data_IF_860095116955
#
_entry.id   IF_860095116955
#
_cell.length_a   1.000
_cell.length_b   1.000
_cell.length_c   1.000
_cell.angle_alpha   90.00
_cell.angle_beta   90.00
_cell.angle_gamma   90.00
#
_symmetry.space_group_name_H-M   'P 1'
#
loop_
_entity.id
_entity.type
_entity.pdbx_description
1 polymer ?
#
# COMPACT_ATOMS: atom_id res chain seq x y z
N UNK A 1 13.99 -32.65 -1.43
CA UNK A 1 13.89 -34.14 -1.56
C UNK A 1 12.12 -34.10 -2.40
N UNK A 2 12.58 -34.69 -3.19
CA UNK A 2 11.24 -35.37 -3.89
C UNK A 2 10.10 -36.18 -3.29
N UNK A 3 8.78 -35.43 -2.68
CA UNK A 3 7.98 -35.94 -2.11
C UNK A 3 7.53 -37.34 -2.99
N UNK A 4 7.50 -38.71 -2.37
CA UNK A 4 6.12 -39.39 -2.87
C UNK A 4 5.25 -40.37 -2.02
N UNK A 5 4.23 -40.66 -2.90
CA UNK A 5 3.00 -40.63 -2.19
C UNK A 5 3.06 -42.24 -2.58
N UNK A 6 2.92 -43.35 -1.61
CA UNK A 6 2.80 -44.91 -1.66
C UNK A 6 1.21 -45.11 -1.59
N UNK A 7 0.47 -45.41 -3.04
CA UNK A 7 -0.17 -45.98 -2.79
C UNK A 7 -0.76 -47.60 -2.84
N UNK A 8 -1.60 -48.33 -2.25
CA UNK A 8 -1.86 -50.00 -1.86
C UNK A 8 -2.94 -50.24 -2.50
N UNK A 9 -2.97 -50.96 -3.51
CA UNK A 9 -4.45 -51.87 -3.58
C UNK A 9 -4.42 -52.31 -4.58
N UNK A 10 -5.58 -52.78 -5.14
CA UNK A 10 -5.66 -53.60 -6.47
C UNK A 10 -5.30 -52.97 -8.02
N UNK A 11 -4.38 -53.54 -8.97
CA UNK A 11 -3.87 -52.70 -10.36
C UNK A 11 -5.05 -51.92 -10.61
N UNK A 12 -6.18 -52.49 -10.92
CA UNK A 12 -7.30 -52.26 -11.81
C UNK A 12 -7.68 -51.14 -11.16
N UNK A 13 -8.05 -50.75 -9.50
CA UNK A 13 -8.91 -49.80 -8.94
C UNK A 13 -7.70 -48.99 -9.02
N UNK A 14 -6.23 -48.79 -8.74
CA UNK A 14 -5.52 -47.58 -8.88
C UNK A 14 -5.22 -46.98 -9.92
N UNK A 15 -5.59 -47.94 -11.02
CA UNK A 15 -5.23 -47.13 -12.55
C UNK A 15 -7.09 -46.34 -12.89
N UNK A 16 -8.03 -46.46 -11.87
CA UNK A 16 -9.06 -45.71 -11.94
C UNK A 16 -8.71 -44.56 -11.40
N UNK A 17 -8.36 -44.37 -10.24
CA UNK A 17 -7.77 -43.57 -8.76
C UNK A 17 -6.80 -42.23 -9.09
N UNK A 18 -5.47 -42.99 -9.88
CA UNK A 18 -4.61 -41.92 -9.92
C UNK A 18 -4.93 -40.78 -10.48
N UNK A 19 -5.53 -40.70 -11.60
CA UNK A 19 -5.54 -39.20 -12.33
C UNK A 19 -6.31 -38.43 -11.60
N UNK A 20 -7.48 -38.78 -10.88
CA UNK A 20 -8.59 -38.67 -10.03
C UNK A 20 -7.89 -37.66 -8.61
N UNK A 21 -6.65 -38.13 -8.16
CA UNK A 21 -5.72 -37.49 -7.35
C UNK A 21 -4.64 -36.93 -7.99
N UNK A 22 -4.21 -37.19 -9.13
CA UNK A 22 -3.51 -35.73 -9.74
C UNK A 22 -4.40 -34.80 -9.57
N UNK A 23 -5.49 -35.02 -10.08
CA UNK A 23 -6.17 -33.81 -10.10
C UNK A 23 -6.77 -32.99 -8.66
N UNK A 24 -7.45 -33.87 -7.55
CA UNK A 24 -7.59 -33.27 -7.06
C UNK A 24 -6.00 -32.37 -6.52
N UNK A 25 -4.76 -33.23 -6.66
CA UNK A 25 -3.41 -32.35 -6.33
C UNK A 25 -3.10 -31.19 -6.45
N UNK A 26 -3.52 -31.32 -8.07
CA UNK A 26 -3.45 -29.90 -8.36
C UNK A 26 -4.55 -28.84 -8.71
N UNK A 27 -5.57 -29.01 -7.98
CA UNK A 27 -6.50 -27.91 -7.58
C UNK A 27 -6.78 -27.68 -5.87
N UNK A 28 -5.94 -28.79 -5.54
CA UNK A 28 -5.61 -27.88 -3.98
C UNK A 28 -4.40 -27.44 -4.02
N UNK A 29 -3.24 -27.71 -5.23
CA UNK A 29 -1.94 -26.67 -5.06
C UNK A 29 -2.47 -25.70 -5.64
N UNK A 30 -3.74 -24.71 -6.55
CA UNK A 30 -3.85 -23.99 -6.97
C UNK A 30 -4.68 -23.45 -5.70
N UNK A 31 -5.54 -24.15 -5.24
CA UNK A 31 -6.21 -23.28 -3.89
C UNK A 31 -5.11 -23.11 -3.15
N UNK A 32 -4.24 -23.53 -2.42
CA UNK A 32 -3.13 -23.21 -1.54
C UNK A 32 -2.35 -21.92 -1.99
N UNK A 33 -1.91 -21.77 -3.09
CA UNK A 33 -1.45 -21.18 -3.87
C UNK A 33 -2.54 -19.47 -3.99
N UNK A 34 -3.44 -19.54 -4.02
CA UNK A 34 -4.55 -18.97 -3.94
C UNK A 34 -4.64 -18.13 -2.61
N UNK A 35 -4.64 -19.38 -1.21
CA UNK A 35 -4.99 -19.20 0.05
C UNK A 35 -3.66 -18.71 0.40
N UNK A 36 -2.32 -18.85 0.09
CA UNK A 36 -1.38 -18.23 0.64
C UNK A 36 -1.81 -16.76 0.03
N UNK A 37 -1.83 -16.36 -1.14
CA UNK A 37 -2.08 -14.90 -2.01
C UNK A 37 -3.22 -14.33 -0.59
N UNK A 38 -4.57 -15.28 -0.12
CA UNK A 38 -5.42 -14.05 0.70
C UNK A 38 -5.22 -14.57 2.12
N UNK A 39 -4.51 -15.77 2.84
CA UNK A 39 -3.68 -15.25 4.32
C UNK A 39 -2.75 -14.82 4.82
N UNK A 40 -1.77 -14.32 3.69
CA UNK A 40 -1.53 -12.97 3.98
C UNK A 40 -1.69 -11.95 3.90
N UNK A 41 -2.29 -11.05 4.88
CA UNK A 41 -2.04 -9.96 5.12
C UNK A 41 -0.64 -9.17 5.25
N UNK A 42 0.17 -8.63 4.05
CA UNK A 42 1.07 -8.61 4.15
C UNK A 42 2.49 -9.07 4.70
N UNK A 43 3.27 -9.72 3.65
CA UNK A 43 4.43 -10.10 2.95
C UNK A 43 4.67 -11.20 2.88
N UNK A 44 4.78 -11.24 1.00
CA UNK A 44 5.22 -12.55 0.82
C UNK A 44 6.72 -12.35 1.17
N UNK A 45 6.77 -13.64 0.92
CA UNK A 45 8.57 -14.27 1.74
C UNK A 45 9.61 -13.25 1.18
N UNK A 46 9.17 -12.71 -0.07
CA UNK A 46 10.44 -11.91 -1.00
C UNK A 46 10.13 -10.37 -0.08
N UNK A 47 9.02 -9.66 -0.13
CA UNK A 47 8.56 -8.93 0.20
C UNK A 47 9.54 -7.87 1.58
N UNK A 48 9.97 -8.86 2.38
CA UNK A 48 10.50 -8.89 3.85
C UNK A 48 12.23 -8.60 3.44
N UNK A 49 12.49 -8.39 2.32
CA UNK A 49 14.04 -8.37 1.79
C UNK A 49 13.80 -6.85 0.68
N UNK A 50 12.85 -6.14 -0.04
CA UNK A 50 12.58 -5.27 -0.59
C UNK A 50 12.77 -4.28 0.26
N UNK A 51 13.33 -3.08 -0.80
CA UNK A 51 13.08 -1.66 -0.21
C UNK A 51 11.70 -1.08 -0.21
N UNK A 52 11.27 -0.43 0.49
CA UNK A 52 10.12 0.17 0.61
C UNK A 52 9.67 1.30 0.69
N UNK A 53 8.97 2.21 -0.58
CA UNK A 53 8.81 3.63 -0.63
C UNK A 53 7.86 3.97 0.18
N UNK A 54 7.45 4.79 1.11
CA UNK A 54 6.23 5.24 1.86
C UNK A 54 6.45 7.08 1.57
N UNK A 55 5.07 7.55 1.40
CA UNK A 55 4.61 8.60 0.78
C UNK A 55 3.56 9.39 2.59
N UNK A 56 3.84 10.33 3.06
CA UNK A 56 3.43 11.22 3.65
C UNK A 56 2.75 12.48 3.48
N UNK A 57 1.37 12.81 3.75
CA UNK A 57 0.49 13.70 3.61
C UNK A 57 0.44 14.12 4.76
N UNK A 58 -0.15 15.55 5.05
CA UNK A 58 -0.95 15.86 6.33
C UNK A 58 -1.48 17.08 5.66
N UNK A 59 -2.20 17.18 6.56
CA UNK A 59 -3.04 18.44 6.30
C UNK A 59 -3.62 18.85 8.72
N UNK A 60 -3.42 20.38 8.86
CA UNK A 60 -3.66 20.72 10.17
C UNK A 60 -4.63 21.41 10.16
N UNK A 61 -5.89 21.22 10.81
CA UNK A 61 -6.90 21.98 10.30
C UNK A 61 -6.47 23.01 11.83
N UNK A 62 -6.00 24.28 11.84
CA UNK A 62 -6.19 25.48 13.06
C UNK A 62 -7.64 25.17 13.65
N UNK A 63 -8.76 25.39 13.16
CA UNK A 63 -9.83 25.63 13.63
C UNK A 63 -10.23 24.41 14.73
N UNK A 64 -10.30 23.57 13.98
CA UNK A 64 -10.66 22.07 15.10
C UNK A 64 -9.66 21.46 16.11
N UNK A 65 -8.21 22.26 16.14
CA UNK A 65 -7.02 21.84 16.24
C UNK A 65 -6.91 20.26 16.01
N UNK A 66 -7.26 19.86 14.73
CA UNK A 66 -7.33 18.31 14.16
C UNK A 66 -6.55 18.20 13.13
N UNK A 67 -5.65 16.63 12.84
CA UNK A 67 -4.48 16.57 12.16
C UNK A 67 -5.36 15.35 11.53
N UNK A 68 -5.00 15.66 9.91
CA UNK A 68 -5.26 14.35 9.22
C UNK A 68 -3.70 13.79 8.74
N UNK A 69 -3.76 12.48 8.21
CA UNK A 69 -2.91 12.25 7.48
C UNK A 69 -3.12 11.18 6.73
N UNK A 70 -2.63 11.24 4.98
CA UNK A 70 -2.45 9.79 4.06
C UNK A 70 -1.08 9.49 3.97
N UNK A 71 -1.59 8.06 3.06
CA UNK A 71 -0.07 7.08 3.36
C UNK A 71 -0.22 6.65 1.96
N UNK A 72 0.84 6.91 1.40
CA UNK A 72 0.67 5.53 -0.02
C UNK A 72 2.44 4.44 0.31
N UNK A 73 2.25 3.52 -0.09
CA UNK A 73 3.54 2.76 -0.04
C UNK A 73 3.45 1.50 -1.21
N UNK A 74 4.83 1.22 -1.47
CA UNK A 74 4.81 0.49 -2.61
C UNK A 74 6.61 -0.37 -2.04
N UNK A 75 6.56 -1.41 -2.63
CA UNK A 75 7.96 -1.88 -2.63
C UNK A 75 9.14 -2.36 -4.17
N UNK A 76 10.19 -1.52 -3.92
CA UNK A 76 11.16 -1.72 -4.84
C UNK A 76 11.24 -3.13 -5.32
N UNK A 77 10.63 -4.06 -6.37
CA UNK A 77 11.01 -5.28 -6.50
C UNK A 77 11.86 -5.37 -7.75
N UNK A 78 12.36 -4.83 -8.32
CA UNK A 78 13.82 -4.98 -8.91
C UNK A 78 14.75 -4.67 -7.76
N UNK A 79 14.70 -4.22 -6.78
CA UNK A 79 16.01 -3.84 -5.80
C UNK A 79 16.29 -4.99 -4.75
N UNK A 80 17.25 -5.22 -4.06
CA UNK A 80 17.13 -6.02 -2.51
C UNK A 80 17.75 -4.26 -1.97
N UNK A 81 17.62 -4.40 -0.77
CA UNK A 81 18.28 -4.34 0.78
C UNK A 81 19.49 -4.25 0.74
N UNK A 82 20.30 -5.31 0.29
CA UNK A 82 21.24 -5.42 0.15
C UNK A 82 22.56 -5.04 -0.53
N UNK A 83 21.77 -4.07 -2.12
CA UNK A 83 22.65 -4.01 -3.18
C UNK A 83 22.11 -2.63 -3.81
N UNK A 84 21.10 -2.11 -3.05
CA UNK A 84 20.79 -0.60 -3.04
C UNK A 84 21.97 0.58 -3.49
N UNK A 85 21.58 1.42 -4.02
CA UNK A 85 23.06 2.19 -4.12
C UNK A 85 22.34 3.48 -3.54
N UNK A 86 23.45 4.54 -3.21
CA UNK A 86 23.50 5.70 -2.71
C UNK A 86 22.51 6.54 -3.86
N UNK A 87 23.69 6.39 -5.28
CA UNK A 87 23.14 6.77 -6.53
C UNK A 87 21.22 6.36 -7.01
N UNK A 88 21.01 5.44 -6.38
CA UNK A 88 19.85 4.73 -6.84
C UNK A 88 18.40 5.81 -5.44
N UNK A 89 19.31 5.99 -4.45
CA UNK A 89 18.25 6.53 -3.80
C UNK A 89 18.47 7.78 -3.91
N UNK A 90 18.90 8.79 -4.43
CA UNK A 90 19.30 10.11 -4.50
C UNK A 90 18.62 10.01 -5.77
N UNK A 91 18.47 9.42 -6.88
CA UNK A 91 17.68 9.52 -8.15
C UNK A 91 15.91 9.62 -8.29
N UNK A 92 15.23 8.50 -6.87
CA UNK A 92 14.20 8.16 -6.75
C UNK A 92 13.65 9.48 -5.55
N UNK A 93 14.97 10.47 -4.80
CA UNK A 93 14.65 11.58 -3.89
C UNK A 93 14.42 12.35 -5.16
N UNK A 94 14.76 12.47 -6.15
CA UNK A 94 14.68 13.08 -7.36
C UNK A 94 13.28 13.44 -7.98
N UNK A 95 13.43 12.15 -8.50
CA UNK A 95 12.03 12.49 -8.48
C UNK A 95 11.14 12.20 -8.49
N UNK A 96 10.78 11.82 -6.79
CA UNK A 96 9.90 12.27 -5.51
C UNK A 96 9.29 13.97 -5.33
N UNK A 97 10.64 14.46 -5.42
CA UNK A 97 10.71 16.15 -5.36
C UNK A 97 10.09 16.53 -6.76
N UNK A 98 10.18 16.47 -7.75
CA UNK A 98 9.83 16.97 -8.98
C UNK A 98 8.35 16.37 -8.90
N UNK A 99 7.67 15.49 -8.51
CA UNK A 99 6.06 14.86 -8.77
C UNK A 99 5.43 15.41 -7.70
N UNK A 100 6.04 15.47 -6.52
CA UNK A 100 5.51 15.58 -5.22
C UNK A 100 5.39 16.73 -4.36
N UNK A 101 6.97 17.34 -4.48
CA UNK A 101 7.43 18.44 -3.18
C UNK A 101 7.32 19.94 -4.27
N UNK A 102 7.19 20.02 -5.70
CA UNK A 102 7.96 20.99 -6.48
C UNK A 102 6.89 21.02 -7.42
N UNK A 103 5.30 21.56 -7.89
CA UNK A 103 4.77 21.81 -6.73
C UNK A 103 4.35 20.88 -5.99
N UNK A 104 4.24 21.57 -4.48
CA UNK A 104 3.55 20.75 -3.27
C UNK A 104 2.02 19.73 -3.79
N UNK A 105 2.09 18.94 -4.08
CA UNK A 105 1.48 17.79 -4.44
C UNK A 105 0.00 17.65 -3.56
N UNK A 106 -1.25 18.02 -3.49
CA UNK A 106 -2.17 18.17 -2.66
C UNK A 106 -3.23 17.39 -3.10
N UNK A 107 -3.99 16.52 -2.79
CA UNK A 107 -5.17 16.01 -3.14
C UNK A 107 -6.66 15.66 -1.62
N UNK A 108 -7.93 16.40 -2.50
CA UNK A 108 -8.49 15.39 -1.63
C UNK A 108 -9.26 14.39 -0.74
N UNK A 109 -8.55 14.37 0.75
CA UNK A 109 -9.16 13.12 0.82
C UNK A 109 -10.44 12.86 1.49
N UNK A 110 -11.05 11.76 1.03
CA UNK A 110 -12.81 11.25 1.48
C UNK A 110 -13.17 10.09 2.03
N UNK A 111 -14.45 9.48 1.61
CA UNK A 111 -14.89 8.49 2.45
C UNK A 111 -14.28 7.26 0.98
N UNK A 112 -14.39 7.50 -0.16
CA UNK A 112 -14.17 6.56 -1.23
C UNK A 112 -12.23 5.78 -1.16
N UNK A 113 -12.30 4.11 -1.00
CA UNK A 113 -11.32 3.87 -1.25
C UNK A 113 -11.35 3.70 -2.66
N UNK A 114 -9.85 4.18 -3.20
CA UNK A 114 -9.63 3.95 -4.55
C UNK A 114 -7.97 2.95 -4.56
N UNK A 115 -8.19 1.52 -4.90
CA UNK A 115 -7.40 0.90 -4.82
C UNK A 115 -6.27 0.29 -5.86
N UNK A 116 -4.90 0.58 -6.34
CA UNK A 116 -4.17 -0.30 -7.42
C UNK A 116 -3.29 -1.60 -7.56
N UNK A 117 -3.55 -2.47 -7.94
CA UNK A 117 -2.99 -3.96 -7.35
C UNK A 117 -2.15 -4.23 -8.64
N UNK A 118 -0.70 -4.40 -8.55
CA UNK A 118 0.11 -4.92 -9.36
C UNK A 118 1.27 -5.43 -8.27
N UNK A 119 0.78 -6.82 -8.07
CA UNK A 119 2.15 -7.44 -7.25
C UNK A 119 3.34 -7.87 -7.89
N UNK A 120 3.36 -8.08 -9.28
CA UNK A 120 4.92 -7.96 -10.28
C UNK A 120 5.50 -6.91 -9.67
N UNK A 121 4.97 -5.54 -9.61
CA UNK A 121 5.70 -4.14 -9.37
C UNK A 121 5.89 -3.70 -7.97
N UNK A 122 5.37 -4.74 -6.88
CA UNK A 122 5.61 -4.07 -5.59
C UNK A 122 4.12 -3.34 -5.17
N UNK A 123 3.61 -3.31 -5.94
CA UNK A 123 2.06 -2.46 -5.16
C UNK A 123 1.00 -3.79 -4.72
N UNK A 124 1.31 -4.17 -3.49
CA UNK A 124 0.65 -4.98 -2.75
C UNK A 124 -0.91 -3.71 -2.44
N UNK A 125 -1.51 -3.81 -3.29
CA UNK A 125 -3.42 -2.80 -2.60
C UNK A 125 -2.60 -1.72 -1.92
N UNK A 126 -2.11 -0.92 -2.77
CA UNK A 126 -2.08 0.76 -2.12
C UNK A 126 -3.40 1.29 -2.40
N UNK A 127 -3.70 2.00 -1.54
CA UNK A 127 -4.95 2.30 -1.79
C UNK A 127 -4.73 3.73 -1.21
N UNK A 128 -5.55 4.90 -2.14
CA UNK A 128 -6.24 6.23 -1.49
C UNK A 128 -7.63 6.08 -0.94
N UNK A 129 -7.83 6.93 0.17
CA UNK A 129 -9.05 7.42 0.50
C UNK A 129 -9.53 9.22 -0.15
N UNK A 130 -9.91 9.26 -1.22
CA UNK A 130 -10.10 10.42 -2.12
C UNK A 130 -11.75 10.36 -1.74
N UNK A 131 -11.99 12.08 -2.31
CA UNK A 131 -13.06 12.38 -2.14
C UNK A 131 -13.63 11.48 -3.60
N UNK A 132 -13.22 12.00 -4.41
CA UNK A 132 -13.43 11.17 -6.02
C UNK A 132 -12.87 9.96 -6.24
N UNK A 133 -13.53 9.13 -7.52
CA UNK A 133 -12.82 7.95 -7.81
C UNK A 133 -11.55 8.84 -8.85
N UNK A 134 -12.15 9.67 -9.57
CA UNK A 134 -10.85 10.66 -10.64
C UNK A 134 -9.76 11.26 -9.71
N UNK A 135 -9.83 11.28 -8.67
CA UNK A 135 -9.33 12.24 -7.70
C UNK A 135 -7.97 11.12 -7.24
N UNK A 136 -8.65 9.73 -6.87
CA UNK A 136 -7.90 8.42 -6.54
C UNK A 136 -7.25 7.96 -7.43
N UNK A 137 -7.65 8.31 -9.26
CA UNK A 137 -6.80 7.47 -9.89
C UNK A 137 -5.52 8.48 -9.85
N UNK A 138 -5.69 9.81 -9.94
CA UNK A 138 -4.92 10.82 -10.00
C UNK A 138 -3.46 10.63 -9.44
N UNK A 139 -4.08 10.37 -8.08
CA UNK A 139 -2.79 10.05 -7.01
C UNK A 139 -2.33 8.96 -7.44
N UNK A 140 -3.61 7.92 -7.68
CA UNK A 140 -2.40 6.77 -7.83
C UNK A 140 -1.52 6.55 -9.00
N UNK A 141 -1.87 7.41 -10.28
CA UNK A 141 -1.08 7.10 -11.63
C UNK A 141 0.25 8.53 -11.28
N UNK A 142 -0.05 9.60 -10.63
CA UNK A 142 1.44 10.09 -9.82
C UNK A 142 2.40 9.19 -8.58
N UNK A 143 1.30 8.60 -8.48
CA UNK A 143 2.10 7.72 -7.52
C UNK A 143 3.03 6.26 -8.40
N UNK A 144 2.38 6.09 -9.25
CA UNK A 144 3.01 4.90 -9.87
C UNK A 144 4.13 5.94 -10.71
N UNK A 145 4.23 7.11 -11.26
CA UNK A 145 5.40 7.86 -12.42
C UNK A 145 6.27 7.70 -11.73
N UNK A 146 6.65 7.76 -10.01
CA UNK A 146 7.99 7.84 -9.09
C UNK A 146 8.91 6.50 -10.05
N UNK A 147 8.24 5.50 -10.76
CA UNK A 147 9.03 3.88 -11.27
C UNK A 147 8.52 4.07 -12.65
N UNK A 148 8.45 5.05 -13.29
CA UNK A 148 8.18 5.17 -14.14
C UNK A 148 6.87 3.66 -15.39
N UNK A 149 5.97 2.85 -13.87
CA UNK A 149 5.37 2.54 -14.45
C UNK A 149 3.94 2.84 -14.70
N UNK A 150 3.73 1.92 -16.13
CA UNK A 150 2.45 2.51 -16.45
C UNK A 150 1.20 2.77 -15.90
N UNK A 151 0.14 3.15 -16.01
CA UNK A 151 -0.96 3.33 -15.14
C UNK A 151 -1.75 2.13 -16.25
N UNK A 152 -2.49 1.59 -15.75
CA UNK A 152 -3.67 0.48 -16.02
C UNK A 152 -4.54 0.16 -15.10
N UNK A 153 -5.68 0.80 -16.00
CA UNK A 153 -7.10 0.84 -15.72
C UNK A 153 -7.41 -0.39 -14.74
N UNK A 154 -7.03 -1.99 -15.45
CA UNK A 154 -7.98 -2.92 -14.96
C UNK A 154 -7.35 -3.46 -13.85
N UNK A 155 -5.71 -2.50 -13.42
CA UNK A 155 -5.31 -3.20 -11.66
C UNK A 155 -5.83 -2.31 -10.60
N UNK A 156 -7.36 -1.49 -11.24
CA UNK A 156 -7.72 -0.31 -10.63
C UNK A 156 -8.96 -0.87 -9.86
N UNK A 157 -8.79 -0.96 -8.31
CA UNK A 157 -10.51 -1.32 -7.44
C UNK A 157 -10.70 -0.15 -6.73
N UNK A 158 -12.42 -0.41 -6.63
CA UNK A 158 -12.98 0.81 -5.99
C UNK A 158 -14.10 0.03 -4.85
N UNK A 159 -13.83 0.46 -3.93
CA UNK A 159 -14.85 0.74 -2.57
C UNK A 159 -15.61 1.54 -2.07
N UNK A 160 -16.81 1.41 -2.24
CA UNK A 160 -17.74 2.47 -1.66
C UNK A 160 -18.57 1.96 -0.50
N UNK A 161 -19.22 2.60 0.20
CA UNK A 161 -20.49 2.86 1.02
C UNK A 161 -21.44 2.62 -0.05
N UNK A 162 -22.76 2.31 0.15
CA UNK A 162 -23.85 2.67 -0.30
C UNK A 162 -24.84 3.51 0.00
N UNK A 163 -24.42 4.36 1.62
CA UNK A 163 -24.72 5.65 1.66
C UNK A 163 -23.36 5.86 2.71
N UNK A 164 -22.68 6.92 2.34
CA UNK A 164 -21.32 7.10 2.45
C UNK A 164 -21.62 8.10 3.52
N UNK A 165 -22.24 9.34 3.34
CA UNK A 165 -23.14 10.18 4.44
C UNK A 165 -23.15 10.08 5.42
N UNK A 166 -24.14 8.69 5.73
CA UNK A 166 -24.50 8.15 7.04
C UNK A 166 -23.55 7.15 7.64
N UNK A 167 -22.72 6.53 7.11
CA UNK A 167 -21.92 5.88 7.69
C UNK A 167 -20.51 6.37 8.50
N UNK A 168 -20.09 7.77 7.28
CA UNK A 168 -19.08 8.50 7.87
C UNK A 168 -19.60 9.93 8.72
N UNK A 169 -20.67 9.71 8.86
CA UNK A 169 -21.51 10.82 10.00
C UNK A 169 -20.90 10.73 11.31
N UNK A 170 -20.23 11.97 11.62
CA UNK A 170 -19.44 11.98 12.68
C UNK A 170 -20.34 13.03 13.74
N UNK A 171 -21.93 13.26 13.31
CA UNK A 171 -22.78 14.15 14.10
C UNK A 171 -23.16 13.32 15.75
N UNK A 172 -22.38 13.34 16.30
CA UNK A 172 -22.71 12.64 18.15
C UNK A 172 -21.42 12.94 18.93
N UNK A 173 -22.42 12.99 20.09
CA UNK A 173 -21.30 13.20 21.82
C UNK A 173 -21.22 11.76 21.81
N UNK A 174 -19.84 11.66 22.88
CA UNK A 174 -20.07 9.86 23.54
C UNK A 174 -19.62 10.32 25.13
N UNK A 175 -20.38 9.66 25.84
CA UNK A 175 -19.98 10.02 27.20
C UNK A 175 -18.95 8.95 27.40
N UNK A 176 -17.80 9.79 27.80
CA UNK A 176 -16.36 8.99 28.38
C UNK A 176 -16.44 9.07 29.68
N UNK A 177 -16.44 8.43 30.73
CA UNK A 177 -15.62 8.58 32.28
C UNK A 177 -17.04 9.71 33.10
N UNK A 178 -18.12 9.95 32.08
CA UNK A 178 -18.92 11.42 32.38
C UNK A 178 -19.16 12.57 31.87
N UNK A 179 -17.52 12.85 30.77
CA UNK A 179 -17.55 14.17 30.66
C UNK A 179 -18.69 13.72 28.52
N UNK A 180 -18.90 14.55 28.21
CA UNK A 180 -19.07 14.70 26.94
C UNK A 180 -18.21 14.68 25.83
N UNK A 181 -17.29 13.95 24.90
CA UNK A 181 -16.50 14.05 24.27
C UNK A 181 -17.15 13.60 22.73
N UNK A 182 -17.08 14.85 22.03
CA UNK A 182 -16.96 14.57 20.66
C UNK A 182 -16.50 13.65 19.69
N UNK A 183 -17.66 12.28 19.03
CA UNK A 183 -16.68 11.48 18.46
C UNK A 183 -15.80 12.04 17.40
N UNK A 184 -14.96 10.66 16.82
CA UNK A 184 -13.86 11.24 16.07
C UNK A 184 -14.85 10.91 14.86
N UNK A 185 -14.55 11.82 13.82
CA UNK A 185 -14.67 12.05 12.54
C UNK A 185 -13.85 10.46 11.39
N UNK A 186 -14.72 9.66 11.00
CA UNK A 186 -14.12 8.66 10.69
C UNK A 186 -14.10 9.36 8.81
N UNK A 187 -13.04 9.25 8.49
CA UNK A 187 -12.35 9.41 6.96
C UNK A 187 -13.13 10.55 6.47
N UNK A 188 -12.28 11.74 6.95
CA UNK A 188 -13.34 13.12 6.87
C UNK A 188 -12.74 13.89 5.38
N UNK A 189 -13.65 14.77 4.70
CA UNK A 189 -13.21 15.29 3.53
C UNK A 189 -12.50 16.54 3.62
N UNK A 190 -11.17 16.43 3.43
CA UNK A 190 -9.83 17.41 3.82
C UNK A 190 -9.11 17.31 3.03
N UNK A 191 -8.56 18.80 2.33
CA UNK A 191 -7.16 18.42 1.30
C UNK A 191 -5.81 18.34 2.31
N UNK A 192 -5.24 17.29 1.67
CA UNK A 192 -3.66 17.01 2.10
C UNK A 192 -3.00 17.17 1.37
N UNK A 193 -1.98 17.73 1.83
CA UNK A 193 -0.55 18.17 1.06
C UNK A 193 0.67 17.24 1.35
N UNK A 194 1.37 16.97 0.32
CA UNK A 194 2.71 16.68 0.30
C UNK A 194 3.73 16.92 1.36
N UNK A 195 4.29 16.09 2.37
CA UNK A 195 4.62 16.38 3.90
C UNK A 195 6.08 15.55 3.72
N UNK A 196 6.06 14.52 3.53
CA UNK A 196 7.99 13.47 3.23
C UNK A 196 7.44 12.58 2.49
N UNK A 197 8.63 11.75 2.12
CA UNK A 197 8.81 10.35 1.74
C UNK A 197 10.06 9.97 2.61
N UNK A 198 9.78 8.69 2.56
CA UNK A 198 11.12 7.60 3.30
C UNK A 198 11.01 6.79 2.24
N UNK A 199 12.49 5.84 2.70
CA UNK A 199 13.27 4.74 2.33
C UNK A 199 12.97 3.82 3.61
N UNK A 200 12.68 2.77 3.45
CA UNK A 200 12.49 1.38 4.48
C UNK A 200 13.27 0.82 4.24
N UNK A 201 14.56 0.17 4.70
CA UNK A 201 15.41 -1.19 4.22
C UNK A 201 15.58 -1.83 5.36
N UNK A 202 14.12 -2.82 5.84
CA UNK A 202 13.94 -3.90 6.35
C UNK A 202 13.79 -3.35 7.83
N UNK A 203 14.16 -3.48 9.01
CA UNK A 203 14.36 -3.19 10.36
C UNK A 203 15.20 -1.76 10.86
N UNK A 204 16.13 -1.44 9.50
CA UNK A 204 16.55 0.21 9.61
C UNK A 204 15.90 0.96 10.00
N UNK A 205 16.78 2.29 10.23
CA UNK A 205 15.64 3.52 10.67
C UNK A 205 15.55 4.30 9.25
N UNK A 206 14.67 4.65 8.67
CA UNK A 206 14.09 5.04 7.68
C UNK A 206 14.96 6.22 6.73
N UNK A 207 15.28 6.25 5.90
CA UNK A 207 15.64 7.20 4.74
C UNK A 207 14.91 8.31 4.83
N UNK A 208 15.33 9.35 5.07
CA UNK A 208 14.88 10.95 4.43
C UNK A 208 15.22 10.67 3.23
N UNK A 209 14.19 10.54 2.02
CA UNK A 209 13.97 11.02 0.57
C UNK A 209 14.15 12.24 0.46
N UNK A 210 12.85 13.32 0.92
CA UNK A 210 12.36 14.52 1.02
C UNK A 210 11.35 14.75 1.87
N UNK A 211 11.53 16.32 2.53
CA UNK A 211 11.06 16.81 3.82
C UNK A 211 10.69 18.28 3.32
N UNK A 212 9.17 18.54 2.85
CA UNK A 212 9.01 19.61 2.97
C UNK A 212 8.68 20.64 4.34
N UNK A 213 8.75 19.99 5.63
CA UNK A 213 8.14 19.98 6.81
C UNK A 213 9.74 20.66 7.71
N UNK A 214 10.71 20.33 7.05
CA UNK A 214 12.31 20.68 7.61
C UNK A 214 12.24 20.17 9.36
N UNK A 215 11.44 19.29 9.24
CA UNK A 215 11.64 18.39 10.62
C UNK A 215 12.02 17.27 10.51
N UNK A 216 13.01 16.91 9.61
CA UNK A 216 13.17 15.03 9.26
C UNK A 216 14.48 15.24 9.48
N UNK A 217 15.43 14.46 9.84
CA UNK A 217 16.83 14.48 9.29
C UNK A 217 16.91 14.43 7.33
N UNK A 218 18.07 15.26 7.32
CA UNK A 218 18.44 15.57 5.79
C UNK A 218 18.75 14.19 5.21
N UNK A 219 18.43 14.02 4.06
CA UNK A 219 19.43 12.68 3.48
C UNK A 219 20.50 12.62 3.36
N UNK A 220 20.91 11.53 3.50
CA UNK A 220 22.38 10.99 4.09
C UNK A 220 23.42 11.32 2.48
N UNK A 221 22.50 11.51 1.45
CA UNK A 221 23.86 11.65 0.36
C UNK A 221 23.41 13.42 0.35
N UNK A 222 22.71 14.39 1.16
CA UNK A 222 23.35 15.88 1.55
C UNK A 222 24.11 15.97 2.14
N UNK A 223 25.16 15.16 2.89
CA UNK A 223 25.83 15.64 4.40
C UNK A 223 27.41 15.81 3.54
N UNK A 224 27.90 15.98 2.52
CA UNK A 224 29.16 16.09 2.28
C UNK A 224 29.30 17.84 1.94
#
# INVERSE_FOLDING_TARGET
MKKRVVLSGSQEQLKAQIPLIIEIHELLADIRAKTELLATRGTSTNAKYRPKIQLYFYHYDVMQAKSYDAQLSCYLMDEKISTITIGEVKALATIIEQKFAKPIFKFKKGTRKVMYSDVGNGYFNPYVLAETRAEGIRVLNQFLEIRNIPFDMEKVGYVENGSPATRYSSAGTELLMGEAVERLVERPNVEVKFRHAQLFLGKRKAITLVDTSGKLPPPPFDLE
#
